data_IF_199987148689
#
_entry.id   IF_199987148689
#
_cell.length_a   1.000
_cell.length_b   1.000
_cell.length_c   1.000
_cell.angle_alpha   90.00
_cell.angle_beta   90.00
_cell.angle_gamma   90.00
#
_symmetry.space_group_name_H-M   'P 1'
#
loop_
_entity.id
_entity.type
_entity.pdbx_description
1 polymer ?
#
# COMPACT_ATOMS: atom_id res chain seq x y z
N UNK A 1 5.63 17.78 -7.53
CA UNK A 1 4.97 16.85 -8.00
C UNK A 1 4.98 16.94 -9.73
N UNK A 2 5.07 15.77 -10.07
CA UNK A 2 4.78 15.21 -11.69
C UNK A 2 3.71 14.62 -12.21
N UNK A 3 3.20 15.01 -13.08
CA UNK A 3 1.85 13.94 -13.54
C UNK A 3 2.25 13.46 -14.73
N UNK A 4 2.29 12.10 -15.20
CA UNK A 4 2.60 11.56 -16.80
C UNK A 4 1.35 11.20 -17.40
N UNK A 5 1.00 11.61 -18.46
CA UNK A 5 -0.05 10.87 -19.03
C UNK A 5 0.19 9.54 -19.68
N UNK A 6 -0.40 8.46 -19.45
CA UNK A 6 -0.11 6.85 -19.87
C UNK A 6 -1.05 7.36 -21.20
N UNK A 7 -0.68 6.06 -22.24
CA UNK A 7 -1.20 5.73 -23.37
C UNK A 7 -2.39 5.75 -22.78
N UNK A 8 -3.58 5.60 -24.33
CA UNK A 8 -4.85 5.08 -24.07
C UNK A 8 -4.64 3.48 -24.26
N UNK A 9 -5.07 3.04 -23.66
CA UNK A 9 -5.21 1.53 -23.86
C UNK A 9 -6.59 1.39 -24.95
N UNK A 10 -6.74 0.26 -25.64
CA UNK A 10 -7.58 -0.04 -26.92
C UNK A 10 -9.24 -0.05 -25.82
N UNK A 11 -9.55 0.13 -24.93
CA UNK A 11 -10.54 0.05 -23.97
C UNK A 11 -10.91 1.58 -23.47
N UNK A 12 -10.38 2.31 -23.37
CA UNK A 12 -10.49 4.06 -23.96
C UNK A 12 -10.84 4.61 -22.18
N UNK A 13 -10.48 4.36 -21.25
CA UNK A 13 -9.98 5.44 -20.11
C UNK A 13 -8.84 5.68 -19.66
N UNK A 14 -8.41 7.07 -19.83
CA UNK A 14 -7.12 7.61 -19.71
C UNK A 14 -6.73 7.18 -18.52
N UNK A 15 -5.18 7.14 -17.85
CA UNK A 15 -4.98 6.97 -16.95
C UNK A 15 -3.64 7.71 -16.67
N UNK A 16 -3.59 8.27 -15.58
CA UNK A 16 -2.34 9.39 -14.95
C UNK A 16 -1.25 8.33 -13.89
N UNK A 17 -0.06 9.08 -13.74
CA UNK A 17 0.72 8.26 -12.85
C UNK A 17 0.98 9.87 -12.04
N UNK A 18 0.87 9.64 -11.45
CA UNK A 18 1.00 11.34 -10.39
C UNK A 18 2.31 10.72 -9.20
N UNK A 19 3.49 11.41 -9.64
CA UNK A 19 4.82 11.59 -9.08
C UNK A 19 4.52 12.44 -8.20
N UNK A 20 4.71 12.12 -6.93
CA UNK A 20 4.77 12.77 -5.40
C UNK A 20 6.03 12.73 -4.31
N UNK A 21 6.28 13.79 -4.05
CA UNK A 21 7.64 12.93 -2.28
C UNK A 21 6.81 12.96 -1.70
N UNK A 22 7.11 11.87 -0.41
CA UNK A 22 6.40 11.86 0.96
C UNK A 22 7.15 13.00 1.63
N UNK A 23 6.25 14.29 2.60
CA UNK A 23 7.19 14.88 3.17
C UNK A 23 7.20 14.86 4.60
N UNK A 24 5.97 14.02 4.99
CA UNK A 24 5.57 13.54 6.33
C UNK A 24 4.12 12.40 6.19
N UNK A 25 4.00 11.71 7.02
CA UNK A 25 3.01 10.84 7.31
C UNK A 25 2.71 11.27 8.76
N UNK A 26 0.98 11.02 8.99
CA UNK A 26 0.44 10.93 10.22
C UNK A 26 -0.13 9.31 10.25
N UNK A 27 0.39 8.91 11.35
CA UNK A 27 0.65 7.64 12.03
C UNK A 27 -0.22 8.20 13.45
N UNK A 28 -1.04 7.11 14.03
CA UNK A 28 -1.11 6.64 15.77
C UNK A 28 -0.24 6.13 15.74
N UNK A 29 -0.34 7.06 17.34
CA UNK A 29 0.98 6.24 18.28
C UNK A 29 1.07 5.22 18.65
N UNK A 30 -0.28 4.70 18.88
CA UNK A 30 -0.34 3.16 19.39
C UNK A 30 -0.54 2.15 18.42
N UNK A 31 -0.11 2.44 17.26
CA UNK A 31 0.46 1.03 16.00
C UNK A 31 2.20 1.13 15.42
N UNK A 32 2.55 2.21 16.32
CA UNK A 32 3.97 1.99 16.58
C UNK A 32 4.76 1.30 17.81
N UNK A 33 5.29 0.40 17.51
CA UNK A 33 6.20 -1.20 18.52
C UNK A 33 7.55 -0.63 17.91
N UNK A 34 8.63 -0.53 19.20
CA UNK A 34 10.03 -0.29 19.00
C UNK A 34 10.72 0.10 17.69
N UNK A 35 9.97 1.71 17.91
CA UNK A 35 9.99 2.76 16.24
C UNK A 35 9.59 1.86 15.09
N UNK A 36 8.89 0.99 15.00
CA UNK A 36 8.48 0.42 13.70
C UNK A 36 7.26 0.42 13.90
N UNK A 37 6.63 0.62 12.61
CA UNK A 37 4.84 0.10 12.61
C UNK A 37 4.68 -1.05 12.71
N UNK A 38 3.75 -1.28 13.59
CA UNK A 38 2.63 -2.91 13.64
C UNK A 38 2.03 -3.10 12.98
N UNK A 39 2.41 -3.53 11.55
CA UNK A 39 0.87 -4.02 10.93
C UNK A 39 0.35 -5.13 11.11
N UNK A 40 0.15 -5.29 12.49
CA UNK A 40 -0.96 -6.63 12.97
C UNK A 40 -2.25 -5.52 13.59
N UNK A 41 -1.13 -4.49 14.26
CA UNK A 41 -2.48 -3.25 14.61
C UNK A 41 -2.89 -2.78 13.59
N UNK A 42 -2.60 -2.23 12.33
CA UNK A 42 -3.08 -1.71 11.05
C UNK A 42 -4.59 -2.47 10.68
N UNK A 43 -4.35 -3.38 10.41
CA UNK A 43 -5.31 -4.41 9.73
C UNK A 43 -5.58 -4.34 8.37
N UNK A 44 -4.34 -3.49 7.63
CA UNK A 44 -4.64 -2.97 6.12
C UNK A 44 -5.71 -3.68 5.13
N UNK A 45 -6.47 -2.90 4.49
CA UNK A 45 -7.03 -3.96 3.23
C UNK A 45 -6.37 -4.08 2.12
N UNK A 46 -6.32 -5.16 1.54
CA UNK A 46 -5.99 -5.30 0.27
C UNK A 46 -6.88 -5.59 -0.97
N UNK A 47 -6.77 -4.61 -1.98
CA UNK A 47 -7.48 -4.92 -3.18
C UNK A 47 -7.02 -6.14 -3.94
N UNK A 48 -8.35 -6.93 -3.88
CA UNK A 48 -7.86 -8.46 -5.15
C UNK A 48 -8.69 -7.94 -6.13
N UNK A 49 -8.26 -9.34 -7.51
CA UNK A 49 -9.56 -9.34 -8.22
C UNK A 49 -10.93 -8.87 -8.12
N UNK A 50 -11.71 -8.86 -9.05
CA UNK A 50 -13.25 -8.43 -9.19
C UNK A 50 -13.65 -7.49 -7.88
N UNK A 51 -14.21 -7.75 -7.04
CA UNK A 51 -14.97 -6.95 -5.93
C UNK A 51 -14.65 -7.55 -5.01
N UNK A 52 -13.31 -8.63 -4.64
CA UNK A 52 -12.64 -9.12 -3.28
C UNK A 52 -11.74 -8.11 -2.76
N UNK A 53 -12.01 -8.37 -1.64
CA UNK A 53 -10.78 -7.86 -0.65
C UNK A 53 -10.59 -8.50 0.58
N UNK A 54 -9.43 -8.78 1.29
CA UNK A 54 -8.62 -9.16 2.07
C UNK A 54 -8.39 -8.40 3.33
N UNK A 55 -8.81 -8.74 4.56
CA UNK A 55 -8.10 -8.30 5.79
C UNK A 55 -6.48 -8.64 5.60
N UNK A 56 -5.60 -8.24 6.18
CA UNK A 56 -4.29 -8.49 6.62
C UNK A 56 -4.23 -8.88 7.90
N UNK A 57 -4.85 -10.37 8.63
CA UNK A 57 -4.34 -10.61 9.83
C UNK A 57 -3.25 -10.70 10.62
N UNK A 58 -2.97 -10.57 11.49
CA UNK A 58 -1.79 -11.33 12.79
C UNK A 58 -1.56 -12.13 12.19
N UNK A 59 -2.33 -12.76 12.38
CA UNK A 59 -1.90 -14.93 11.40
C UNK A 59 -1.41 -14.73 10.24
N UNK A 60 -1.60 -13.75 9.24
CA UNK A 60 -0.97 -14.26 8.17
C UNK A 60 0.60 -13.25 8.00
N UNK A 61 0.89 -12.73 8.73
CA UNK A 61 2.01 -11.96 8.66
C UNK A 61 3.20 -12.33 9.17
N UNK A 62 4.63 -12.57 8.39
CA UNK A 62 5.88 -13.37 9.04
C UNK A 62 6.89 -12.61 7.98
N UNK A 63 7.81 -12.55 8.88
CA UNK A 63 9.30 -11.70 8.54
C UNK A 63 10.31 -12.70 7.65
N UNK A 64 10.79 -12.53 6.56
CA UNK A 64 11.42 -13.43 5.91
C UNK A 64 12.72 -12.77 5.44
N UNK A 65 14.10 -13.15 5.13
CA UNK A 65 15.31 -12.89 5.05
C UNK A 65 14.95 -12.52 3.66
N UNK A 66 15.75 -11.55 2.66
CA UNK A 66 16.27 -11.97 1.80
C UNK A 66 16.92 -13.07 0.87
N UNK A 67 16.30 -14.61 0.32
CA UNK A 67 17.16 -15.66 0.15
C UNK A 67 19.04 -15.32 -0.75
N UNK A 68 20.00 -15.90 -0.13
CA UNK A 68 21.12 -15.64 -0.87
C UNK A 68 21.32 -15.71 -1.98
#
# INVERSE_FOLDING_TARGET
METIRLPLSSRGSPNHVVIGQVVGIHVADDVIVDGIIDIAKLRPLARLGYLDFAVIEPSSIFAMARPD
#
